data_IF_341314984564
#
_entry.id   IF_341314984564
#
_cell.length_a   1.000
_cell.length_b   1.000
_cell.length_c   1.000
_cell.angle_alpha   90.00
_cell.angle_beta   90.00
_cell.angle_gamma   90.00
#
_symmetry.space_group_name_H-M   'P 1'
#
loop_
_entity.id
_entity.type
_entity.pdbx_description
1 polymer ?
#
# COMPACT_ATOMS: atom_id res chain seq x y z
N UNK A 1 -3.90 -6.30 13.79
CA UNK A 1 -4.70 -7.63 12.95
C UNK A 1 -5.16 -8.78 13.48
N UNK A 2 -6.19 -9.14 13.69
CA UNK A 2 -7.05 -10.37 14.59
C UNK A 2 -5.99 -11.20 14.36
N UNK A 3 -5.83 -12.19 15.15
CA UNK A 3 -4.91 -13.54 14.75
C UNK A 3 -5.51 -14.38 14.10
N UNK A 4 -7.09 -14.70 13.90
CA UNK A 4 -8.09 -14.98 13.67
C UNK A 4 -8.33 -14.92 11.81
N UNK A 5 -7.47 -13.67 11.70
CA UNK A 5 -7.72 -13.52 9.78
C UNK A 5 -6.49 -14.27 9.09
N UNK A 6 -6.81 -14.88 8.33
CA UNK A 6 -6.31 -15.43 7.43
C UNK A 6 -5.40 -14.64 6.43
N UNK A 7 -4.09 -14.66 6.72
CA UNK A 7 -3.18 -13.60 5.23
C UNK A 7 -2.83 -14.57 4.16
N UNK A 8 -2.25 -13.58 3.69
CA UNK A 8 -1.78 -14.19 2.04
C UNK A 8 -0.36 -15.25 2.65
N UNK A 9 0.02 -15.05 3.57
CA UNK A 9 1.33 -15.61 4.18
C UNK A 9 0.69 -16.96 4.77
N UNK A 10 -0.15 -17.12 5.09
CA UNK A 10 -0.28 -17.79 5.88
C UNK A 10 -0.82 -19.01 4.45
N UNK A 11 -1.39 -18.64 3.91
CA UNK A 11 -1.79 -18.82 2.67
C UNK A 11 -0.96 -19.72 1.61
N UNK A 12 0.25 -19.11 1.36
CA UNK A 12 1.32 -19.35 0.95
C UNK A 12 2.46 -20.44 1.47
N UNK A 13 2.44 -20.23 2.90
CA UNK A 13 3.39 -21.00 4.03
C UNK A 13 3.26 -22.45 4.12
N UNK A 14 1.59 -22.38 3.81
CA UNK A 14 1.08 -23.45 4.28
C UNK A 14 1.19 -25.16 2.70
N UNK A 15 1.39 -24.33 1.74
CA UNK A 15 1.49 -24.74 0.28
C UNK A 15 3.37 -24.89 0.16
N UNK A 16 3.47 -24.75 1.25
CA UNK A 16 5.29 -25.00 0.95
C UNK A 16 6.30 -23.56 0.98
N UNK A 17 5.94 -22.49 0.68
CA UNK A 17 6.24 -20.68 0.36
C UNK A 17 7.46 -20.79 1.37
N UNK A 18 8.36 -20.58 1.23
CA UNK A 18 9.19 -19.59 2.11
C UNK A 18 8.44 -18.00 2.36
N UNK A 19 8.74 -17.84 3.23
CA UNK A 19 7.87 -16.55 3.76
C UNK A 19 8.25 -15.93 4.27
N UNK A 20 8.47 -13.84 3.47
CA UNK A 20 9.46 -13.11 4.12
C UNK A 20 8.80 -11.70 4.17
N UNK A 21 9.06 -10.86 5.42
CA UNK A 21 8.55 -9.57 5.09
C UNK A 21 9.54 -8.85 5.58
N UNK A 22 10.34 -8.04 4.34
CA UNK A 22 11.59 -7.20 4.92
C UNK A 22 10.83 -5.43 4.88
N UNK A 23 11.05 -4.89 5.94
CA UNK A 23 9.83 -2.94 5.72
C UNK A 23 8.56 -3.06 6.87
N UNK A 24 8.14 -2.40 6.93
CA UNK A 24 7.15 -1.91 7.42
C UNK A 24 5.68 -2.78 7.60
N UNK A 25 5.53 -3.12 9.11
CA UNK A 25 4.12 -4.06 9.11
C UNK A 25 2.65 -2.89 9.38
N UNK A 26 3.00 -2.44 10.48
CA UNK A 26 2.20 -1.21 10.63
C UNK A 26 0.64 -1.92 10.60
N UNK A 27 0.29 -3.15 11.10
CA UNK A 27 -0.88 -3.61 11.97
C UNK A 27 -0.81 -4.11 12.97
N UNK A 28 0.21 -3.82 13.79
CA UNK A 28 0.29 -4.21 15.61
C UNK A 28 1.29 -4.41 15.57
N UNK A 29 1.63 -3.38 16.70
CA UNK A 29 3.31 -2.88 17.37
C UNK A 29 3.28 -3.68 18.26
N UNK A 30 2.67 -4.57 18.93
CA UNK A 30 2.30 -5.38 20.01
C UNK A 30 3.52 -7.04 18.89
N UNK A 31 4.12 -7.76 20.08
CA UNK A 31 5.29 -8.67 19.72
C UNK A 31 3.86 -9.83 19.25
N UNK A 32 3.07 -10.00 19.87
CA UNK A 32 1.85 -11.09 19.85
C UNK A 32 1.06 -10.72 18.23
N UNK A 33 1.29 -9.30 17.84
CA UNK A 33 1.03 -9.11 16.28
C UNK A 33 1.17 -9.01 15.42
N UNK A 34 2.70 -9.42 15.66
CA UNK A 34 3.60 -9.33 14.90
C UNK A 34 3.73 -10.32 13.63
N UNK A 35 4.51 -9.80 12.35
CA UNK A 35 4.54 -10.57 10.74
C UNK A 35 4.33 -12.01 11.00
N UNK A 36 5.57 -12.70 12.30
CA UNK A 36 5.70 -13.83 12.90
C UNK A 36 4.45 -14.78 13.29
N UNK A 37 3.52 -13.95 13.24
CA UNK A 37 2.29 -14.70 13.94
C UNK A 37 1.34 -14.86 12.54
N UNK A 38 1.54 -13.79 11.48
CA UNK A 38 0.67 -14.14 10.63
C UNK A 38 1.39 -14.80 9.02
N UNK A 39 2.04 -15.51 9.44
CA UNK A 39 2.60 -16.30 8.25
C UNK A 39 3.74 -16.04 7.38
N UNK A 40 4.87 -15.48 7.83
CA UNK A 40 6.27 -14.82 8.05
C UNK A 40 7.14 -15.63 8.58
N UNK A 41 7.75 -16.66 8.12
CA UNK A 41 8.70 -17.46 8.21
C UNK A 41 9.84 -16.08 8.83
N UNK A 42 10.19 -15.23 8.22
CA UNK A 42 11.20 -14.32 8.27
C UNK A 42 10.76 -12.62 8.42
N UNK A 43 11.17 -11.70 9.38
CA UNK A 43 10.86 -10.41 9.44
C UNK A 43 11.77 -9.52 9.70
N UNK A 44 12.09 -8.65 9.03
CA UNK A 44 12.74 -7.83 9.35
C UNK A 44 12.72 -6.29 8.94
N UNK A 45 12.63 -5.68 10.42
CA UNK A 45 11.74 -3.94 9.45
C UNK A 45 10.92 -3.75 11.06
N UNK A 46 10.77 -2.53 10.47
CA UNK A 46 9.29 -2.34 11.77
C UNK A 46 8.52 -2.50 11.55
N UNK A 47 7.54 -2.09 13.37
CA UNK A 47 6.07 -2.07 13.42
C UNK A 47 5.29 -1.37 13.42
N UNK A 48 5.40 -0.09 13.84
CA UNK A 48 4.51 0.88 13.57
C UNK A 48 4.81 1.45 11.87
N UNK A 49 4.14 2.71 11.97
CA UNK A 49 4.09 3.26 10.63
C UNK A 49 5.06 4.04 9.94
N UNK A 50 5.78 4.69 11.01
CA UNK A 50 7.09 5.35 10.26
C UNK A 50 8.07 5.49 11.42
N UNK A 51 8.98 5.83 10.43
CA UNK A 51 10.69 6.02 11.79
C UNK A 51 11.15 6.81 11.21
N UNK A 52 12.60 7.48 12.10
CA UNK A 52 13.70 8.15 11.46
C UNK A 52 14.31 6.82 10.51
N UNK A 53 14.80 7.47 9.21
CA UNK A 53 15.04 6.19 8.51
C UNK A 53 16.84 5.90 8.60
N UNK A 54 17.55 6.39 9.60
CA UNK A 54 18.86 6.93 9.60
C UNK A 54 19.00 6.20 11.47
N UNK A 55 18.48 6.90 12.29
CA UNK A 55 18.29 6.18 13.68
C UNK A 55 17.57 5.07 14.05
N UNK A 56 16.41 4.85 13.46
CA UNK A 56 15.09 4.11 13.18
C UNK A 56 13.94 4.04 14.56
N UNK A 57 14.22 5.24 15.37
CA UNK A 57 13.32 6.10 16.13
C UNK A 57 11.68 6.25 15.75
N UNK A 58 10.85 5.25 16.72
CA UNK A 58 9.61 6.47 16.13
C UNK A 58 9.65 7.62 16.47
N UNK A 59 8.73 8.48 15.85
CA UNK A 59 9.09 10.19 16.46
C UNK A 59 10.14 10.67 16.58
N UNK A 60 10.95 10.13 15.25
CA UNK A 60 12.32 10.79 15.00
C UNK A 60 13.08 11.12 15.70
N UNK A 61 13.63 9.97 16.61
CA UNK A 61 14.82 9.57 17.47
C UNK A 61 14.30 9.97 18.99
N UNK A 62 13.29 10.35 19.44
CA UNK A 62 12.30 10.95 20.76
C UNK A 62 11.65 9.69 21.17
N UNK A 63 11.09 8.83 20.21
CA UNK A 63 9.95 8.20 20.81
C UNK A 63 10.69 6.86 21.08
N UNK A 64 10.02 5.49 20.93
CA UNK A 64 10.82 3.94 20.81
C UNK A 64 11.47 3.79 19.85
N UNK A 65 12.45 3.06 20.06
CA UNK A 65 13.61 2.39 18.64
C UNK A 65 12.43 1.07 17.75
N UNK A 66 12.28 1.39 16.71
CA UNK A 66 11.66 -0.07 15.90
C UNK A 66 12.23 -0.14 14.71
N UNK A 67 13.18 -1.28 15.36
CA UNK A 67 13.43 -1.81 14.32
C UNK A 67 13.98 -3.24 15.06
N UNK A 68 13.23 -4.44 14.08
CA UNK A 68 13.33 -5.63 14.80
C UNK A 68 14.00 -6.66 13.74
N UNK A 69 14.74 -7.82 14.36
CA UNK A 69 14.60 -8.97 13.79
C UNK A 69 14.32 -9.99 13.80
N UNK A 70 13.00 -10.50 13.49
CA UNK A 70 12.23 -11.29 14.23
C UNK A 70 11.16 -10.26 15.41
N UNK A 71 11.68 -10.89 16.21
CA UNK A 71 11.14 -10.45 17.88
C UNK A 71 12.03 -9.75 18.72
N UNK A 72 13.33 -9.62 17.78
CA UNK A 72 14.50 -9.14 18.79
C UNK A 72 14.40 -7.61 18.15
N UNK A 73 14.86 -6.96 18.84
CA UNK A 73 15.16 -5.41 18.71
C UNK A 73 16.91 -5.34 18.27
N UNK A 74 16.81 -4.58 17.08
CA UNK A 74 18.13 -4.58 16.45
C UNK A 74 18.20 -2.97 16.10
N UNK A 75 19.68 -2.98 16.26
CA UNK A 75 20.32 -1.25 16.64
C UNK A 75 21.65 -0.92 15.29
N UNK A 76 21.05 -0.35 14.35
CA UNK A 76 21.90 0.41 13.23
C UNK A 76 21.61 1.64 13.25
N UNK A 77 22.75 2.34 13.95
CA UNK A 77 22.82 3.55 13.97
C UNK A 77 23.25 4.14 12.96
N UNK A 78 23.02 5.27 12.25
CA UNK A 78 23.24 5.41 10.77
C UNK A 78 23.42 4.78 9.56
N UNK A 79 22.98 3.80 9.29
CA UNK A 79 22.00 2.63 8.35
C UNK A 79 20.63 3.17 8.01
N UNK A 80 20.89 3.48 6.60
CA UNK A 80 19.47 3.86 5.99
C UNK A 80 18.64 2.43 5.78
N UNK A 81 17.81 2.78 6.32
CA UNK A 81 16.71 1.85 6.56
C UNK A 81 15.87 0.89 5.42
N UNK A 82 15.75 1.83 4.25
CA UNK A 82 15.53 1.36 3.22
C UNK A 82 16.39 0.29 2.32
N UNK A 83 18.02 0.69 2.98
CA UNK A 83 18.85 0.01 2.35
C UNK A 83 19.53 -1.25 2.91
N UNK A 84 18.77 -1.31 4.28
CA UNK A 84 19.38 -2.94 4.98
C UNK A 84 18.13 -3.62 4.78
N UNK A 85 16.54 -3.22 4.54
CA UNK A 85 15.65 -4.23 3.79
C UNK A 85 15.77 -4.54 2.96
N UNK A 86 16.40 -4.16 1.71
CA UNK A 86 16.76 -4.41 0.73
C UNK A 86 17.68 -5.52 0.52
N UNK A 87 18.81 -5.00 1.19
CA UNK A 87 20.01 -6.06 1.10
C UNK A 87 19.26 -7.31 2.21
N UNK A 88 18.52 -7.35 2.90
CA UNK A 88 17.65 -8.53 3.29
C UNK A 88 16.76 -9.61 2.63
N UNK A 89 16.41 -8.23 1.64
CA UNK A 89 15.29 -9.15 0.63
C UNK A 89 16.14 -10.23 -1.01
N UNK A 90 17.57 -9.30 -1.00
CA UNK A 90 18.36 -9.76 -1.95
C UNK A 90 19.07 -11.28 -1.57
N UNK A 91 19.02 -11.15 0.04
CA UNK A 91 20.17 -12.82 0.51
C UNK A 91 18.67 -13.30 0.85
N UNK A 92 18.06 -13.40 0.55
CA UNK A 92 16.45 -14.26 0.85
C UNK A 92 16.14 -14.61 -0.72
N UNK A 93 16.23 -13.79 -1.70
CA UNK A 93 15.78 -14.25 -2.67
C UNK A 93 16.93 -15.16 -3.47
N UNK A 94 18.04 -14.89 -2.58
CA UNK A 94 18.82 -15.88 -3.12
C UNK A 94 19.04 -17.17 -2.65
N UNK A 95 19.13 -17.09 -1.22
CA UNK A 95 18.87 -18.44 -0.09
C UNK A 95 17.37 -19.00 -1.27
N UNK A 96 16.38 -18.46 -1.91
CA UNK A 96 15.05 -19.38 -2.21
C UNK A 96 15.57 -19.61 -3.58
N UNK A 97 16.59 -19.32 -4.32
CA UNK A 97 16.21 -19.45 -5.80
C UNK A 97 15.56 -20.90 -5.66
N UNK A 98 15.46 -21.42 -5.31
CA UNK A 98 15.49 -23.05 -5.42
C UNK A 98 14.23 -23.52 -5.15
N UNK A 99 13.22 -22.44 -4.40
CA UNK A 99 12.02 -22.81 -4.06
C UNK A 99 11.33 -21.98 -3.98
N UNK A 100 9.89 -22.86 -3.62
CA UNK A 100 9.05 -21.67 -4.15
C UNK A 100 9.06 -20.60 -2.88
N UNK A 101 8.71 -19.30 -2.93
CA UNK A 101 9.01 -18.31 -1.81
C UNK A 101 8.35 -16.75 -2.06
N UNK A 102 7.26 -16.57 -1.31
CA UNK A 102 7.04 -15.40 -1.11
C UNK A 102 7.50 -13.95 -0.40
N UNK A 103 8.33 -13.14 -0.62
CA UNK A 103 8.57 -11.52 -0.28
C UNK A 103 7.51 -10.76 -0.14
N UNK A 104 6.70 -10.47 0.74
CA UNK A 104 6.39 -8.64 1.07
C UNK A 104 7.61 -8.01 1.18
N UNK A 105 7.81 -6.88 0.42
CA UNK A 105 8.85 -6.12 0.76
C UNK A 105 7.93 -4.45 0.84
N UNK A 106 7.18 -4.41 2.21
CA UNK A 106 6.76 -3.33 1.94
C UNK A 106 7.37 -2.03 2.35
N UNK A 107 8.00 -0.89 1.67
CA UNK A 107 8.77 0.17 1.86
C UNK A 107 8.41 1.43 2.74
N UNK A 108 9.08 1.76 3.54
CA UNK A 108 7.93 2.83 4.05
C UNK A 108 7.96 4.39 3.69
N UNK A 109 8.75 4.18 2.51
CA UNK A 109 9.07 5.61 1.74
C UNK A 109 8.07 5.14 0.30
N UNK A 110 7.53 6.34 -0.03
CA UNK A 110 7.91 7.75 0.12
C UNK A 110 7.63 8.46 1.53
N UNK A 111 6.62 7.73 2.03
CA UNK A 111 6.14 8.42 3.76
C UNK A 111 7.19 9.08 4.41
N UNK A 112 6.56 10.22 4.85
CA UNK A 112 7.52 11.11 6.02
C UNK A 112 8.70 10.10 7.05
N UNK A 113 9.15 10.75 7.27
CA UNK A 113 10.27 11.87 6.99
C UNK A 113 11.08 11.57 5.95
N UNK A 114 11.14 12.75 4.79
CA UNK A 114 11.62 12.34 3.53
C UNK A 114 13.30 12.41 3.81
N UNK A 115 13.55 11.54 4.23
CA UNK A 115 15.22 11.28 4.56
C UNK A 115 15.68 10.41 3.47
N UNK A 116 16.60 10.91 2.90
CA UNK A 116 17.83 10.16 1.76
C UNK A 116 19.12 10.32 1.98
N UNK A 117 20.07 9.07 1.31
CA UNK A 117 21.67 9.64 1.36
C UNK A 117 21.57 10.18 0.13
N UNK A 118 22.31 11.68 0.26
CA UNK A 118 22.63 12.90 -0.55
C UNK A 118 22.72 12.59 -2.36
N UNK A 119 23.43 11.58 -2.04
CA UNK A 119 23.17 11.12 -3.58
C UNK A 119 22.06 11.00 -4.91
N UNK A 120 21.19 10.31 -4.19
CA UNK A 120 19.66 10.86 -4.20
C UNK A 120 18.81 12.31 -4.30
N UNK A 121 19.41 13.27 -4.26
CA UNK A 121 19.64 14.29 -4.03
C UNK A 121 19.96 14.84 -5.06
N UNK A 122 20.95 14.62 -5.85
CA UNK A 122 21.96 15.20 -6.86
C UNK A 122 21.00 15.33 -7.97
N UNK A 123 20.46 15.20 -8.57
CA UNK A 123 19.81 14.94 -10.31
C UNK A 123 18.78 15.88 -9.59
N UNK A 124 18.23 16.50 -8.81
CA UNK A 124 17.12 17.55 -8.84
C UNK A 124 18.02 18.62 -7.61
N UNK A 125 18.98 19.29 -7.68
CA UNK A 125 20.05 20.06 -7.06
C UNK A 125 19.22 21.15 -7.69
N UNK A 126 19.08 21.67 -8.88
CA UNK A 126 18.74 23.04 -9.63
C UNK A 126 17.16 23.16 -8.81
N UNK A 127 16.76 22.23 -8.89
CA UNK A 127 15.16 22.52 -8.30
C UNK A 127 14.59 23.37 -6.80
N UNK A 128 13.92 24.23 -7.53
CA UNK A 128 13.58 25.42 -6.85
C UNK A 128 12.72 25.12 -5.41
N UNK A 129 12.18 24.58 -5.93
CA UNK A 129 10.53 23.81 -5.07
C UNK A 129 11.05 23.09 -3.83
N UNK A 130 11.00 23.63 -2.63
CA UNK A 130 11.96 22.70 -2.15
C UNK A 130 10.69 21.16 -1.54
N UNK A 131 9.91 21.28 -1.43
CA UNK A 131 8.42 20.44 -1.32
C UNK A 131 7.94 19.22 -2.53
N UNK A 132 8.74 19.76 -3.95
CA UNK A 132 8.94 19.08 -4.55
C UNK A 132 9.95 17.97 -4.91
N UNK A 133 10.95 18.84 -4.66
CA UNK A 133 12.32 18.28 -4.84
C UNK A 133 12.59 17.30 -3.83
N UNK A 134 12.32 18.03 -2.57
CA UNK A 134 12.19 16.97 -1.48
C UNK A 134 11.54 15.29 -2.04
N UNK A 135 9.82 15.52 -2.30
CA UNK A 135 9.28 14.23 -2.99
C UNK A 135 10.48 13.27 -4.37
N UNK A 136 10.65 14.21 -4.98
CA UNK A 136 11.73 13.87 -5.89
C UNK A 136 12.64 13.21 -5.97
N UNK A 137 13.26 13.29 -4.96
CA UNK A 137 14.82 12.86 -3.95
C UNK A 137 14.28 11.21 -3.55
N UNK A 138 13.09 11.38 -2.66
CA UNK A 138 12.62 10.07 -2.18
C UNK A 138 12.11 8.89 -3.27
N UNK A 139 11.50 9.39 -4.30
CA UNK A 139 10.63 8.95 -5.11
C UNK A 139 12.20 8.09 -5.34
N UNK A 140 13.06 9.02 -6.24
CA UNK A 140 14.48 8.14 -6.89
C UNK A 140 14.78 7.20 -5.52
N UNK A 141 14.93 7.50 -4.23
CA UNK A 141 15.40 6.07 -3.72
C UNK A 141 14.89 5.17 -3.64
N UNK A 142 13.10 5.03 -3.85
CA UNK A 142 11.97 4.10 -3.88
C UNK A 142 12.20 3.46 -5.10
N UNK A 143 12.49 4.03 -6.35
CA UNK A 143 12.90 3.31 -7.31
C UNK A 143 14.15 2.97 -7.42
N UNK A 144 15.11 3.32 -6.99
CA UNK A 144 16.32 2.59 -7.38
C UNK A 144 16.46 1.25 -5.90
N UNK A 145 15.70 1.18 -4.67
CA UNK A 145 15.31 0.38 -4.04
C UNK A 145 14.97 -1.15 -4.73
N UNK A 146 13.71 -0.58 -5.26
CA UNK A 146 13.04 -1.69 -6.21
C UNK A 146 13.80 -1.86 -7.07
N UNK A 147 14.20 -1.42 -7.96
CA UNK A 147 15.12 -1.44 -9.54
C UNK A 147 16.26 -2.70 -8.55
N UNK A 148 16.95 -2.73 -7.26
CA UNK A 148 17.80 -3.70 -7.06
C UNK A 148 17.28 -5.19 -6.86
N UNK A 149 15.82 -5.11 -6.68
CA UNK A 149 14.89 -5.99 -6.07
C UNK A 149 14.63 -6.80 -7.93
N UNK A 150 14.13 -6.22 -8.52
CA UNK A 150 14.10 -6.84 -10.20
C UNK A 150 15.62 -7.19 -11.14
N UNK A 151 16.00 -6.83 -10.72
CA UNK A 151 17.50 -6.73 -10.93
C UNK A 151 18.13 -8.21 -10.54
N UNK A 152 18.14 -8.60 -9.39
CA UNK A 152 18.12 -9.98 -9.05
C UNK A 152 17.43 -10.93 -9.30
N UNK A 153 16.26 -10.74 -9.56
CA UNK A 153 14.92 -11.80 -10.28
C UNK A 153 15.43 -11.98 -11.56
N UNK A 154 15.89 -10.62 -11.88
CA UNK A 154 16.55 -11.34 -13.97
C UNK A 154 17.92 -12.05 -13.43
N UNK A 155 18.86 -11.68 -12.82
CA UNK A 155 20.19 -12.01 -12.28
C UNK A 155 19.74 -13.87 -12.53
N UNK A 156 19.29 -13.61 -10.87
CA UNK A 156 18.94 -15.17 -11.21
C UNK A 156 17.64 -16.39 -11.90
N UNK A 157 17.43 -15.18 -13.19
CA UNK A 157 16.75 -16.10 -14.18
C UNK A 157 15.20 -16.57 -13.57
N UNK A 158 14.69 -15.71 -12.39
CA UNK A 158 13.50 -16.18 -11.73
C UNK A 158 12.72 -15.24 -12.62
N UNK A 159 12.52 -14.65 -13.58
CA UNK A 159 11.54 -13.05 -13.97
C UNK A 159 10.75 -14.36 -14.69
N UNK A 160 10.81 -15.25 -15.11
CA UNK A 160 9.57 -16.18 -15.88
C UNK A 160 8.44 -16.66 -15.31
N UNK A 161 8.93 -17.31 -13.68
CA UNK A 161 8.05 -18.00 -12.77
C UNK A 161 7.96 -16.96 -10.94
N UNK A 162 7.92 -15.74 -11.57
CA UNK A 162 7.65 -14.55 -10.45
C UNK A 162 6.60 -13.91 -10.82
N UNK A 163 5.59 -13.85 -10.21
CA UNK A 163 4.39 -13.25 -9.85
C UNK A 163 5.14 -11.78 -9.45
N UNK A 164 5.33 -10.75 -10.06
CA UNK A 164 5.49 -9.51 -9.50
C UNK A 164 4.33 -8.24 -9.18
N UNK A 165 4.17 -7.72 -8.03
CA UNK A 165 2.80 -6.83 -7.60
C UNK A 165 3.29 -5.62 -7.20
N UNK A 166 3.44 -4.28 -7.77
CA UNK A 166 3.83 -3.09 -7.12
C UNK A 166 2.07 -2.38 -7.19
N UNK A 167 1.85 -1.68 -6.09
CA UNK A 167 0.78 -0.94 -5.47
C UNK A 167 1.04 -0.16 -4.57
N UNK A 168 1.11 1.33 -4.45
CA UNK A 168 0.76 2.10 -3.13
C UNK A 168 -0.46 1.58 -2.15
N UNK A 169 -0.27 1.98 -1.00
CA UNK A 169 -1.42 1.84 0.17
C UNK A 169 -2.42 2.36 0.29
N UNK A 170 -2.06 4.13 -0.31
CA UNK A 170 -2.79 5.07 -0.51
C UNK A 170 -2.52 6.41 -1.00
N UNK A 171 -3.66 6.99 -1.27
CA UNK A 171 -2.53 8.58 -1.96
C UNK A 171 -1.72 9.09 -1.19
N UNK A 172 -1.28 10.55 -1.99
CA UNK A 172 -0.15 11.53 -1.62
C UNK A 172 -0.92 12.09 -0.11
N UNK A 173 -0.08 12.10 0.65
CA UNK A 173 -0.50 13.17 1.62
C UNK A 173 0.46 13.97 2.36
N UNK A 174 -0.56 15.21 2.11
CA UNK A 174 0.21 16.70 2.74
C UNK A 174 0.16 17.06 3.63
N UNK A 175 1.65 16.35 4.35
CA UNK A 175 1.96 16.47 5.65
C UNK A 175 2.72 18.00 5.99
N UNK A 176 2.29 18.47 6.52
CA UNK A 176 2.50 20.00 6.59
C UNK A 176 3.82 20.47 7.34
N UNK A 177 4.40 21.14 6.52
CA UNK A 177 5.61 21.67 7.35
C UNK A 177 6.43 21.64 8.59
N UNK A 178 5.08 22.15 9.55
CA UNK A 178 5.46 22.15 10.80
C UNK A 178 5.89 21.16 11.97
N UNK A 179 5.31 19.78 10.82
CA UNK A 179 6.16 18.32 11.76
C UNK A 179 7.40 18.06 11.11
N UNK A 180 7.55 18.49 9.80
CA UNK A 180 8.86 18.70 9.69
C UNK A 180 10.57 19.01 10.50
N UNK A 181 10.29 19.94 10.85
CA UNK A 181 11.19 20.99 11.86
C UNK A 181 11.41 20.06 12.96
N UNK A 182 10.59 19.79 13.68
CA UNK A 182 10.90 18.62 14.31
C UNK A 182 11.90 17.57 13.84
N UNK A 183 11.23 16.84 12.95
CA UNK A 183 11.69 15.63 12.25
C UNK A 183 13.02 15.82 11.83
N UNK A 184 13.66 16.58 11.28
CA UNK A 184 15.53 16.99 10.62
C UNK A 184 15.94 17.09 12.05
N UNK A 185 15.82 17.64 13.06
CA UNK A 185 16.56 17.29 14.05
C UNK A 185 17.05 16.05 15.15
N UNK A 186 16.45 15.31 14.55
CA UNK A 186 16.12 14.20 15.95
C UNK A 186 17.10 13.14 15.04
N UNK A 187 17.55 12.90 13.94
CA UNK A 187 18.25 11.73 13.28
C UNK A 187 19.82 12.10 13.75
N UNK A 188 20.48 12.82 14.44
CA UNK A 188 21.43 13.19 14.61
C UNK A 188 22.98 12.54 14.13
N UNK A 189 22.15 12.68 12.30
CA UNK A 189 22.95 12.45 11.43
C UNK A 189 23.03 13.63 10.11
N UNK A 190 23.38 14.41 10.05
CA UNK A 190 23.34 15.66 9.24
C UNK A 190 23.95 15.32 7.87
N UNK A 191 25.24 14.60 7.72
CA UNK A 191 26.45 14.96 6.93
C UNK A 191 25.93 13.57 6.05
N UNK A 192 25.84 13.92 4.62
CA UNK A 192 25.91 13.43 4.13
C UNK A 192 24.48 12.71 3.46
N UNK A 193 23.51 13.11 4.61
CA UNK A 193 22.07 12.85 4.09
C UNK A 193 21.34 13.93 3.88
N UNK A 194 20.68 13.62 3.38
CA UNK A 194 19.02 14.32 2.72
C UNK A 194 18.00 14.60 3.45
N UNK A 195 17.42 15.53 4.11
CA UNK A 195 16.38 15.67 4.73
C UNK A 195 15.46 17.06 4.17
N UNK A 196 13.91 16.28 3.82
CA UNK A 196 13.03 17.42 2.96
C UNK A 196 12.10 17.78 3.50
N UNK A 197 11.67 18.64 2.81
CA UNK A 197 9.93 19.22 2.94
C UNK A 197 8.76 18.48 2.65
N UNK A 198 7.90 18.11 3.10
CA UNK A 198 6.62 17.22 2.56
C UNK A 198 5.85 17.90 1.86
N UNK A 199 5.11 17.23 1.66
CA UNK A 199 4.15 17.63 0.59
C UNK A 199 3.94 17.88 -0.82
N UNK A 200 5.55 17.26 -1.05
CA UNK A 200 5.34 17.63 -2.95
C UNK A 200 4.80 16.66 -3.80
N UNK A 201 4.01 16.06 -2.93
CA UNK A 201 3.32 14.98 -3.96
C UNK A 201 2.34 15.36 -4.72
N UNK A 202 1.49 14.98 -5.74
CA UNK A 202 0.19 14.98 -6.26
C UNK A 202 -0.21 14.37 -6.89
N UNK A 203 -1.44 14.56 -7.08
CA UNK A 203 -2.56 13.30 -7.37
C UNK A 203 -3.44 13.71 -8.61
N UNK A 204 -2.43 14.26 -9.57
CA UNK A 204 -2.98 14.72 -10.83
C UNK A 204 -4.53 15.44 -10.76
N UNK A 205 -5.57 14.68 -11.66
CA UNK A 205 -6.75 15.48 -11.45
C UNK A 205 -7.63 15.22 -10.55
N UNK A 206 -7.22 14.27 -9.53
CA UNK A 206 -7.72 13.72 -8.67
C UNK A 206 -7.73 14.08 -7.11
N UNK A 207 -8.98 14.75 -6.72
CA UNK A 207 -9.51 15.48 -5.75
C UNK A 207 -9.04 14.44 -4.43
N UNK A 208 -8.81 15.33 -3.61
CA UNK A 208 -8.31 14.76 -2.09
C UNK A 208 -7.16 14.08 -2.00
N UNK A 209 -6.69 13.95 -0.71
CA UNK A 209 -5.45 13.29 -0.42
C UNK A 209 -5.45 11.85 0.85
N UNK A 210 -4.19 11.57 1.34
CA UNK A 210 -4.66 10.29 2.28
C UNK A 210 -5.43 10.77 3.65
N UNK A 211 -6.23 9.80 3.66
CA UNK A 211 -7.46 9.74 4.98
C UNK A 211 -8.64 10.88 4.65
N UNK A 212 -8.86 10.85 3.12
CA UNK A 212 -10.24 11.09 2.69
C UNK A 212 -10.44 10.22 1.14
N UNK A 213 -12.04 9.54 1.70
CA UNK A 213 -12.78 8.80 0.49
C UNK A 213 -12.79 9.53 -0.94
N UNK A 214 -11.84 10.79 -1.13
CA UNK A 214 -12.10 11.68 -2.50
C UNK A 214 -11.37 10.47 -3.28
N UNK A 215 -11.07 10.75 -4.61
CA UNK A 215 -10.17 9.38 -5.85
C UNK A 215 -8.76 9.70 -5.47
N UNK A 216 -8.74 11.25 -5.08
CA UNK A 216 -6.90 11.43 -4.73
C UNK A 216 -6.52 10.82 -3.35
N UNK A 217 -7.17 10.17 -2.32
CA UNK A 217 -6.83 9.66 -1.43
C UNK A 217 -7.09 7.98 -1.60
N UNK A 218 -8.09 7.65 -2.07
CA UNK A 218 -7.99 5.73 -2.21
C UNK A 218 -7.28 5.43 -3.58
N UNK A 219 -7.50 6.20 -4.61
CA UNK A 219 -7.09 5.74 -6.10
C UNK A 219 -5.21 5.85 -6.15
N UNK A 220 -4.72 4.62 -6.42
CA UNK A 220 -3.88 4.30 -6.27
C UNK A 220 -3.21 3.63 -7.32
N UNK A 221 -1.96 3.53 -7.90
CA UNK A 221 -0.96 3.24 -9.01
C UNK A 221 -0.92 1.55 -8.58
N UNK A 222 -1.25 0.73 -9.10
CA UNK A 222 -0.96 -0.66 -9.06
C UNK A 222 -0.49 -1.38 -10.71
N UNK A 223 0.72 -2.02 -10.38
CA UNK A 223 0.87 -3.03 -11.80
C UNK A 223 0.99 -4.45 -11.13
N UNK A 224 0.88 -5.63 -12.28
CA UNK A 224 1.01 -6.60 -11.95
C UNK A 224 1.99 -7.24 -13.49
N UNK A 225 2.99 -8.32 -12.68
CA UNK A 225 3.66 -8.37 -14.23
C UNK A 225 4.21 -10.05 -13.58
N UNK A 226 3.53 -11.02 -14.76
CA UNK A 226 3.85 -12.53 -14.58
C UNK A 226 3.74 -12.45 -16.17
N UNK A 227 5.29 -12.52 -16.66
CA UNK A 227 5.47 -13.16 -18.34
C UNK A 227 4.75 -14.31 -18.53
N UNK A 228 4.99 -15.23 -17.80
CA UNK A 228 4.35 -16.77 -18.35
C UNK A 228 2.88 -16.62 -18.36
N UNK A 229 2.32 -15.92 -17.66
CA UNK A 229 0.73 -15.75 -17.95
C UNK A 229 -0.25 -14.86 -18.01
N UNK A 230 0.82 -13.34 -17.64
CA UNK A 230 -0.29 -12.14 -17.70
C UNK A 230 0.63 -11.60 -19.22
N UNK A 231 -0.18 -11.42 -20.20
CA UNK A 231 0.04 -9.93 -21.14
C UNK A 231 1.10 -8.97 -20.37
N UNK A 232 2.42 -8.73 -20.95
CA UNK A 232 2.60 -7.37 -20.83
C UNK A 232 2.31 -5.98 -21.47
N UNK A 233 2.71 -4.60 -21.04
CA UNK A 233 2.40 -3.59 -21.81
C UNK A 233 0.75 -2.90 -21.92
N UNK A 234 -0.10 -3.76 -21.16
CA UNK A 234 -1.60 -3.05 -21.18
C UNK A 234 -1.56 -2.71 -19.88
N UNK A 235 -3.37 -1.75 -20.43
CA UNK A 235 -4.08 -1.06 -19.15
C UNK A 235 -5.34 -1.71 -18.61
N UNK A 236 -5.96 -1.46 -17.65
CA UNK A 236 -6.82 -2.59 -17.35
C UNK A 236 -7.40 -1.10 -16.43
N UNK A 237 -8.80 -0.97 -17.09
CA UNK A 237 -9.72 0.01 -16.55
C UNK A 237 -10.57 -0.50 -15.58
N UNK A 238 -11.22 -1.55 -14.97
CA UNK A 238 -11.94 -1.79 -14.25
C UNK A 238 -11.58 -1.75 -12.97
N UNK A 239 -12.47 -1.49 -12.13
CA UNK A 239 -12.24 -1.35 -10.31
C UNK A 239 -12.02 -2.55 -9.58
N UNK A 240 -10.40 -2.60 -9.46
CA UNK A 240 -9.97 -3.39 -8.25
C UNK A 240 -9.78 -2.75 -6.98
N UNK A 241 -9.62 -3.59 -5.99
CA UNK A 241 -9.52 -3.27 -4.68
C UNK A 241 -7.80 -4.09 -4.22
N UNK A 242 -7.23 -3.63 -3.06
CA UNK A 242 -5.81 -4.54 -2.17
C UNK A 242 -6.39 -5.97 -1.85
N UNK A 243 -8.06 -6.04 -1.62
CA UNK A 243 -8.53 -7.33 -1.42
C UNK A 243 -8.29 -8.37 -2.29
N UNK A 244 -8.37 -8.11 -3.54
CA UNK A 244 -8.28 -8.76 -4.65
C UNK A 244 -7.04 -9.65 -4.86
N UNK A 245 -5.78 -9.21 -4.32
CA UNK A 245 -4.54 -9.58 -4.40
C UNK A 245 -4.38 -10.73 -3.84
N UNK A 246 -4.82 -11.14 -2.25
CA UNK A 246 -5.14 -12.72 -2.28
C UNK A 246 -5.47 -13.38 -3.23
N UNK A 247 -6.91 -13.74 -3.71
CA UNK A 247 -7.47 -14.98 -5.08
C UNK A 247 -7.19 -14.99 -5.98
N UNK A 248 -6.32 -13.82 -6.49
CA UNK A 248 -5.62 -13.29 -7.67
C UNK A 248 -4.15 -14.07 -7.42
N UNK A 249 -3.42 -14.07 -6.46
CA UNK A 249 -2.07 -14.72 -6.24
C UNK A 249 -2.90 -16.19 -6.33
N UNK A 250 -3.62 -16.63 -5.05
CA UNK A 250 -3.81 -18.03 -4.92
C UNK A 250 -4.50 -18.85 -6.74
N UNK A 251 -4.80 -17.98 -7.44
CA UNK A 251 -5.32 -18.77 -8.91
C UNK A 251 -3.80 -18.39 -10.09
N UNK A 252 -3.38 -17.74 -9.90
CA UNK A 252 -1.83 -17.54 -10.67
C UNK A 252 -0.77 -18.58 -10.24
N UNK A 253 -0.42 -19.02 -8.62
CA UNK A 253 -0.32 -19.92 -8.01
C UNK A 253 -0.65 -21.42 -7.84
N UNK A 254 -1.73 -21.09 -8.69
CA UNK A 254 -2.60 -22.53 -8.33
C UNK A 254 -2.86 -23.42 -7.20
N UNK A 255 -3.06 -22.39 -6.01
CA UNK A 255 -3.26 -22.37 -4.81
C UNK A 255 -4.69 -22.77 -4.82
N UNK A 256 -5.80 -23.87 -4.19
CA UNK A 256 -6.31 -24.20 -3.93
C UNK A 256 -7.28 -23.56 -2.35
N UNK A 257 -8.05 -23.33 -2.43
CA UNK A 257 -8.93 -22.62 -1.37
C UNK A 257 -9.71 -23.98 -0.57
N UNK A 258 -9.27 -23.88 0.50
CA UNK A 258 -10.38 -24.79 1.29
C UNK A 258 -11.47 -24.34 2.35
N UNK A 259 -11.89 -26.13 2.68
CA UNK A 259 -13.81 -25.47 2.97
C UNK A 259 -13.70 -25.23 4.67
N UNK A 260 -12.71 -24.76 5.76
CA UNK A 260 -12.74 -24.02 6.30
C UNK A 260 -11.97 -22.68 6.27
N UNK A 261 -11.75 -22.63 5.21
CA UNK A 261 -11.05 -21.07 4.94
C UNK A 261 -12.42 -19.92 5.00
N UNK A 262 -11.93 -19.00 5.35
CA UNK A 262 -12.91 -17.64 6.09
C UNK A 262 -13.32 -17.19 4.24
N UNK A 263 -14.53 -16.90 4.16
CA UNK A 263 -14.76 -16.33 3.04
C UNK A 263 -14.15 -15.14 2.63
N UNK A 264 -13.51 -14.92 1.23
CA UNK A 264 -12.71 -13.61 0.84
C UNK A 264 -13.75 -12.98 0.59
N UNK A 265 -13.19 -11.54 0.41
CA UNK A 265 -14.22 -10.11 0.06
C UNK A 265 -13.85 -10.08 -1.59
N UNK A 266 -12.64 -10.57 -1.33
CA UNK A 266 -11.59 -9.74 -3.27
C UNK A 266 -12.35 -10.86 -4.02
N UNK A 267 -11.91 -10.39 -5.02
CA UNK A 267 -12.07 -10.98 -6.09
C UNK A 267 -10.97 -11.25 -7.27
N UNK A 268 -10.68 -12.46 -7.96
CA UNK A 268 -9.46 -13.00 -8.71
C UNK A 268 -9.42 -11.92 -9.94
N UNK A 269 -8.44 -10.88 -10.25
CA UNK A 269 -8.75 -10.05 -11.42
C UNK A 269 -7.75 -10.93 -12.61
N UNK A 270 -7.58 -12.41 -12.53
CA UNK A 270 -6.91 -13.00 -13.80
C UNK A 270 -7.58 -12.73 -14.82
N UNK A 271 -9.32 -13.21 -14.75
CA UNK A 271 -10.25 -13.06 -15.85
C UNK A 271 -10.03 -11.70 -16.36
N UNK A 272 -9.93 -10.39 -15.55
CA UNK A 272 -9.55 -9.09 -16.09
C UNK A 272 -8.28 -9.02 -17.42
N UNK A 273 -6.80 -9.60 -16.43
CA UNK A 273 -5.97 -9.86 -17.29
C UNK A 273 -5.73 -10.45 -18.58
N UNK A 274 -6.95 -11.40 -18.46
CA UNK A 274 -6.67 -12.42 -19.62
C UNK A 274 -7.64 -11.53 -20.52
N UNK A 275 -8.92 -11.37 -20.24
CA UNK A 275 -9.52 -10.46 -21.43
C UNK A 275 -9.52 -8.92 -21.10
N UNK A 276 -9.41 -7.75 -21.66
CA UNK A 276 -9.68 -6.36 -21.30
C UNK A 276 -11.35 -6.33 -21.12
N UNK A 277 -12.24 -7.03 -21.67
CA UNK A 277 -13.65 -6.71 -21.60
C UNK A 277 -14.54 -7.33 -20.57
N UNK A 278 -13.09 -8.29 -19.55
CA UNK A 278 -14.47 -8.94 -18.64
C UNK A 278 -14.68 -8.07 -17.46
N UNK A 279 -15.52 -8.05 -16.87
CA UNK A 279 -16.12 -7.31 -15.52
C UNK A 279 -15.49 -7.63 -14.61
N UNK A 280 -15.37 -6.76 -13.59
CA UNK A 280 -14.61 -6.74 -12.45
C UNK A 280 -15.95 -7.30 -11.35
N UNK A 281 -15.38 -8.53 -10.28
CA UNK A 281 -16.42 -8.66 -9.33
C UNK A 281 -17.56 -7.58 -8.35
N UNK A 282 -16.63 -6.88 -8.52
CA UNK A 282 -17.80 -5.64 -7.90
C UNK A 282 -18.65 -5.13 -8.71
N UNK A 283 -18.90 -5.33 -10.10
CA UNK A 283 -20.08 -5.03 -10.91
C UNK A 283 -20.26 -3.15 -10.98
N UNK A 284 -19.12 -2.61 -10.57
CA UNK A 284 -18.84 -1.28 -10.60
C UNK A 284 -19.41 -0.58 -9.33
N UNK A 285 -19.95 -1.50 -8.14
CA UNK A 285 -20.24 -1.16 -6.43
C UNK A 285 -18.58 -1.22 -5.68
N UNK A 286 -18.28 -0.28 -5.28
CA UNK A 286 -17.35 -0.37 -3.60
C UNK A 286 -18.07 0.56 -2.58
N UNK A 287 -17.72 -0.04 -1.70
CA UNK A 287 -18.50 0.36 -0.29
C UNK A 287 -17.08 1.12 0.81
N UNK A 288 -17.23 1.79 1.12
CA UNK A 288 -16.13 2.09 1.96
C UNK A 288 -16.32 2.79 3.23
N UNK A 289 -15.98 2.34 4.74
CA UNK A 289 -16.05 3.21 6.08
C UNK A 289 -15.12 3.57 6.78
N UNK A 290 -14.93 4.12 7.34
CA UNK A 290 -13.58 4.47 8.58
C UNK A 290 -14.20 5.04 9.30
N UNK A 291 -14.31 4.41 10.79
CA UNK A 291 -15.39 5.11 11.72
C UNK A 291 -16.99 5.63 11.52
N UNK A 292 -16.81 6.64 11.58
CA UNK A 292 -18.28 7.63 11.41
C UNK A 292 -18.49 7.79 9.59
N UNK A 293 -17.23 8.44 8.93
CA UNK A 293 -17.18 8.55 7.34
C UNK A 293 -17.17 7.24 6.21
N UNK A 294 -17.83 7.38 5.52
CA UNK A 294 -18.14 6.24 4.55
C UNK A 294 -18.16 6.78 3.41
N UNK A 295 -18.27 6.12 2.09
CA UNK A 295 -18.37 6.24 0.69
C UNK A 295 -19.00 4.82 -0.10
N UNK A 296 -19.48 5.34 -0.81
CA UNK A 296 -20.29 4.51 -1.69
C UNK A 296 -19.58 4.97 -3.14
N UNK A 297 -19.12 3.78 -4.04
CA UNK A 297 -19.00 4.25 -5.49
C UNK A 297 -19.76 3.25 -6.49
N UNK A 298 -20.48 3.92 -7.09
CA UNK A 298 -21.58 3.12 -8.15
C UNK A 298 -21.56 3.71 -9.68
N UNK A 299 -20.14 2.84 -10.01
CA UNK A 299 -19.99 3.40 -11.89
C UNK A 299 -19.30 4.50 -11.63
N UNK A 300 -19.92 5.33 -12.39
CA UNK A 300 -19.12 6.95 -12.76
C UNK A 300 -19.59 7.89 -11.82
N UNK A 301 -20.45 7.76 -10.21
CA UNK A 301 -21.10 7.75 -9.26
C UNK A 301 -20.35 7.85 -7.97
N UNK A 302 -20.32 8.92 -6.94
CA UNK A 302 -19.61 8.74 -5.88
C UNK A 302 -20.21 9.47 -5.22
N UNK A 303 -20.59 8.90 -3.53
CA UNK A 303 -21.39 9.71 -2.19
C UNK A 303 -20.68 8.86 -1.29
N UNK A 304 -20.69 10.71 -0.49
CA UNK A 304 -19.82 10.71 0.58
C UNK A 304 -20.41 10.72 1.22
N UNK A 305 -20.33 10.33 2.63
CA UNK A 305 -21.78 10.68 3.89
C UNK A 305 -20.86 10.45 5.55
N UNK A 306 -21.41 11.32 6.24
CA UNK A 306 -20.94 10.50 8.00
C UNK A 306 -22.02 9.72 8.47
N UNK A 307 -22.17 9.34 9.26
CA UNK A 307 -22.95 8.46 10.23
C UNK A 307 -23.49 9.65 11.17
N UNK A 308 -24.78 9.53 10.84
CA UNK A 308 -25.74 10.29 11.45
C UNK A 308 -26.35 11.99 10.82
N UNK A 309 -25.57 12.24 10.08
CA UNK A 309 -25.87 13.41 9.50
C UNK A 309 -26.20 13.02 8.25
N UNK A 310 -27.02 13.93 7.13
CA UNK A 310 -27.94 13.86 6.31
C UNK A 310 -27.15 15.27 5.12
N UNK A 311 -25.81 15.24 5.33
CA UNK A 311 -24.88 16.50 4.66
C UNK A 311 -24.29 15.40 3.33
N UNK A 312 -25.41 14.99 2.55
CA UNK A 312 -24.41 14.18 1.52
C UNK A 312 -23.71 15.22 0.42
N UNK A 313 -22.33 14.27 -0.33
CA UNK A 313 -21.53 14.74 -1.21
C UNK A 313 -21.83 13.93 -2.11
N UNK A 314 -22.63 14.00 -3.70
CA UNK A 314 -22.67 13.38 -4.94
C UNK A 314 -22.01 13.66 -6.05
N UNK A 315 -20.71 12.87 -5.72
CA UNK A 315 -19.79 13.64 -7.19
C UNK A 315 -20.31 12.42 -8.03
N UNK A 316 -19.38 12.71 -9.54
CA UNK A 316 -19.54 12.31 -10.73
C UNK A 316 -18.24 12.43 -11.42
N UNK A 317 -17.47 11.21 -10.88
CA UNK A 317 -15.79 10.68 -11.59
C UNK A 317 -15.59 10.93 -12.68
N UNK A 318 -16.59 11.28 -13.91
CA UNK A 318 -16.60 11.65 -15.19
C UNK A 318 -16.52 12.69 -15.68
N UNK A 319 -16.69 13.96 -14.70
CA UNK A 319 -16.28 15.11 -15.12
C UNK A 319 -15.11 15.45 -15.13
N UNK A 320 -15.02 16.63 -16.18
CA UNK A 320 -13.52 17.54 -16.38
C UNK A 320 -12.47 17.43 -15.22
N UNK A 321 -13.44 17.87 -13.67
CA UNK A 321 -12.88 17.83 -12.67
C UNK A 321 -13.42 16.93 -11.69
N UNK A 322 -13.19 15.94 -11.47
CA UNK A 322 -13.59 15.15 -10.46
C UNK A 322 -14.23 15.32 -9.08
N UNK A 323 -15.07 15.33 -8.70
CA UNK A 323 -15.68 15.66 -6.80
C UNK A 323 -15.14 17.00 -6.64
N UNK A 324 -15.64 18.35 -7.99
CA UNK A 324 -15.45 19.68 -7.76
C UNK A 324 -17.44 19.85 -7.26
N UNK A 325 -17.76 19.29 -8.10
CA UNK A 325 -19.73 19.48 -7.98
C UNK A 325 -20.16 18.47 -7.21
N UNK A 326 -20.98 19.21 -6.38
CA UNK A 326 -22.10 18.25 -5.66
C UNK A 326 -22.92 18.45 -5.72
N UNK A 327 -23.61 16.93 -6.62
CA UNK A 327 -25.32 16.63 -7.33
C UNK A 327 -26.20 16.29 -6.47
N UNK A 328 -25.71 16.32 -5.26
CA UNK A 328 -26.49 15.58 -3.96
C UNK A 328 -28.45 16.13 -4.25
N UNK A 329 -27.95 17.42 -4.39
CA UNK A 329 -29.47 18.32 -4.60
C UNK A 329 -30.10 18.02 -6.11
N UNK A 330 -29.56 17.59 -7.16
CA UNK A 330 -30.25 17.44 -8.56
C UNK A 330 -30.42 16.50 -8.94
N UNK A 331 -29.68 15.14 -8.52
CA UNK A 331 -29.76 14.01 -8.22
C UNK A 331 -30.50 12.82 -8.09
N UNK A 332 -31.28 13.77 -7.29
CA UNK A 332 -31.99 12.98 -6.24
C UNK A 332 -32.31 11.15 -6.22
N UNK A 333 -32.61 10.79 -7.91
CA UNK A 333 -32.50 9.58 -7.89
C UNK A 333 -31.45 8.92 -7.75
N UNK A 334 -30.07 8.99 -7.91
CA UNK A 334 -29.04 8.50 -8.04
C UNK A 334 -28.83 8.65 -6.00
N UNK A 335 -28.98 9.60 -5.58
CA UNK A 335 -28.21 9.40 -4.05
C UNK A 335 -29.20 8.62 -3.31
N UNK A 336 -30.82 8.25 -3.66
CA UNK A 336 -31.45 7.60 -3.27
C UNK A 336 -31.28 6.18 -3.48
N UNK A 337 -30.87 5.85 -4.68
CA UNK A 337 -30.39 4.88 -4.88
C UNK A 337 -29.19 4.05 -4.56
N UNK A 338 -28.09 5.08 -4.10
CA UNK A 338 -26.52 4.88 -3.58
C UNK A 338 -26.89 4.72 -1.93
N UNK A 339 -27.95 5.55 -0.95
CA UNK A 339 -28.53 5.10 0.31
C UNK A 339 -29.20 3.70 0.57
N UNK A 340 -29.25 3.28 -0.57
CA UNK A 340 -29.95 1.70 -0.30
C UNK A 340 -29.04 1.23 -0.53
N UNK A 341 -28.21 0.84 -1.69
CA UNK A 341 -26.88 0.03 -1.76
C UNK A 341 -25.56 0.14 0.01
N UNK A 342 -25.75 1.60 0.48
CA UNK A 342 -25.12 1.49 1.46
C UNK A 342 -26.21 0.86 2.90
N UNK A 343 -26.97 0.87 3.14
CA UNK A 343 -27.75 0.55 4.30
C UNK A 343 -27.91 -0.97 3.89
N UNK A 344 -28.01 -1.45 2.62
CA UNK A 344 -27.81 -2.90 2.39
C UNK A 344 -26.43 -3.96 3.05
N UNK A 345 -25.27 -3.45 1.95
CA UNK A 345 -24.03 -3.41 2.59
C UNK A 345 -23.72 -3.18 4.28
N UNK A 346 -24.21 -1.72 4.62
CA UNK A 346 -24.14 -2.20 6.25
C UNK A 346 -24.61 -3.27 7.03
N UNK A 347 -25.96 -4.27 6.91
CA UNK A 347 -26.33 -4.92 7.28
C UNK A 347 -25.79 -6.19 7.00
N UNK A 348 -25.17 -6.43 5.70
CA UNK A 348 -24.34 -7.23 5.28
C UNK A 348 -23.46 -7.96 6.44
N UNK A 349 -22.47 -6.71 7.06
CA UNK A 349 -21.21 -6.40 7.32
C UNK A 349 -21.15 -6.39 8.73
N UNK A 350 -22.52 -5.53 9.26
CA UNK A 350 -22.57 -5.37 10.59
C UNK A 350 -23.36 -5.72 11.40
N UNK A 351 -24.29 -6.80 10.68
CA UNK A 351 -25.19 -7.61 11.58
C UNK A 351 -24.98 -9.01 11.30
N UNK A 352 -24.13 -9.57 10.57
CA UNK A 352 -23.47 -11.17 10.67
C UNK A 352 -22.65 -11.29 11.95
N UNK A 353 -22.58 -10.38 12.76
CA UNK A 353 -22.34 -10.68 14.23
C UNK A 353 -23.17 -11.36 14.83
N UNK A 354 -23.97 -12.54 14.81
CA UNK A 354 -24.73 -13.28 15.63
C UNK A 354 -24.41 -14.31 15.74
#
# INVERSE_FOLDING_TARGET
MALEELTIAEILKRDGYRTALFGKWHLGAHRDYGPQKQGFDEFFGIRGGFIDNFNHFFLHGTGFHDLYEGTKPVKAPGKYFPELITRRSLDFIEESKNDPFFLYFPLNIPHYPEQAPKKFAEPFKDMTDSARKSYATIMHATDHYIGRILDKIEELRLREDTVIIFMSDNGHSEETTNRIRVDNHMSGHPEGHFYGASGGGFTGKWNGQKGTFLEGGIRVPAIISYPRKVPGGESRDQIITAMDWLPTIMDLCGIKYREHDPKLDGYSVVKILENPRANSGYQGILNFQWIKHWAVRMHEWKLIGREGANNYKLFRLTDKEPERINYAKDRKDILTEMLQIREAWKKDVFTSEG
#
